data_IF_833999224968
#
_entry.id   IF_833999224968
#
_cell.length_a   1.000
_cell.length_b   1.000
_cell.length_c   1.000
_cell.angle_alpha   90.00
_cell.angle_beta   90.00
_cell.angle_gamma   90.00
#
_symmetry.space_group_name_H-M   'P 1'
#
loop_
_entity.id
_entity.type
_entity.pdbx_description
1 polymer ?
#
# COMPACT_ATOMS: atom_id res chain seq x y z
N UNK A 1 1.99 9.28 -7.94
CA UNK A 1 1.60 8.92 -6.41
C UNK A 1 2.59 7.92 -5.76
N UNK A 2 2.74 8.08 -4.64
CA UNK A 2 3.82 7.38 -3.81
C UNK A 2 3.79 5.58 -4.56
N UNK A 3 4.52 5.21 -4.86
CA UNK A 3 4.63 3.61 -4.83
C UNK A 3 4.80 3.15 -3.49
N UNK A 4 3.75 2.07 -2.89
CA UNK A 4 4.49 1.15 -2.22
C UNK A 4 4.92 0.18 -2.60
N UNK A 5 4.97 -0.59 -3.76
CA UNK A 5 5.56 -1.96 -4.10
C UNK A 5 7.44 -1.04 -5.12
N UNK A 6 7.91 -0.09 -4.81
CA UNK A 6 8.89 0.44 -5.11
C UNK A 6 9.35 1.59 -3.82
N UNK A 7 8.92 1.50 -2.53
CA UNK A 7 9.08 1.89 -1.38
C UNK A 7 9.71 3.29 -1.87
N UNK A 8 8.30 4.00 -2.31
CA UNK A 8 8.79 5.48 -2.48
C UNK A 8 8.97 6.17 -1.14
N UNK A 9 9.73 7.58 -1.16
CA UNK A 9 9.43 8.17 -0.33
C UNK A 9 7.91 8.61 -0.22
N UNK A 10 7.40 8.83 1.06
CA UNK A 10 5.49 9.22 1.01
C UNK A 10 5.91 10.61 2.13
N UNK A 11 5.76 12.03 1.23
CA UNK A 11 5.79 13.06 1.75
C UNK A 11 4.80 13.49 2.78
N UNK A 12 4.78 14.47 3.78
CA UNK A 12 3.73 15.22 4.06
C UNK A 12 3.50 16.55 3.56
N UNK A 13 1.95 16.85 3.16
CA UNK A 13 1.86 18.09 2.62
C UNK A 13 2.23 18.74 2.94
N UNK A 14 2.98 20.01 2.48
CA UNK A 14 3.21 21.44 2.89
C UNK A 14 4.40 21.36 3.91
N UNK A 15 4.95 20.42 3.74
CA UNK A 15 6.47 20.31 4.48
C UNK A 15 7.49 19.69 3.72
N UNK A 16 7.34 18.43 3.02
CA UNK A 16 8.33 17.77 2.33
C UNK A 16 8.17 17.28 0.59
N UNK A 17 6.84 18.34 0.32
CA UNK A 17 5.67 17.13 -0.95
C UNK A 17 6.46 18.30 -1.76
N UNK A 18 7.59 19.00 -1.70
CA UNK A 18 8.37 20.14 -2.76
C UNK A 18 8.81 18.99 -3.79
N UNK A 19 8.60 19.47 -5.07
CA UNK A 19 9.12 18.40 -6.32
C UNK A 19 9.46 16.96 -5.99
N UNK A 20 7.97 16.25 -5.63
CA UNK A 20 8.48 14.56 -4.92
C UNK A 20 7.74 13.93 -6.78
N UNK A 21 9.04 13.29 -7.35
CA UNK A 21 9.07 12.73 -8.04
C UNK A 21 8.41 10.84 -7.98
N UNK A 22 7.73 10.48 -8.17
CA UNK A 22 7.33 8.90 -8.06
C UNK A 22 7.42 8.29 -8.94
N UNK A 23 7.85 6.88 -8.59
CA UNK A 23 8.27 5.91 -9.40
C UNK A 23 7.54 5.29 -10.06
N UNK A 24 6.09 5.51 -9.79
CA UNK A 24 4.88 4.91 -10.52
C UNK A 24 4.12 5.32 -10.50
N UNK A 25 2.90 5.08 -11.44
CA UNK A 25 1.53 6.01 -11.84
C UNK A 25 0.34 5.30 -11.85
N UNK A 26 -0.66 5.87 -11.54
CA UNK A 26 -1.94 5.75 -11.76
C UNK A 26 -2.80 5.31 -13.10
N UNK A 27 -2.92 4.45 -13.87
CA UNK A 27 -3.18 4.28 -15.15
C UNK A 27 -4.64 4.89 -15.53
N UNK A 28 -5.06 4.49 -14.64
CA UNK A 28 -6.99 4.39 -14.83
C UNK A 28 -7.56 4.13 -13.45
N UNK A 29 -8.89 4.39 -13.46
CA UNK A 29 -9.54 4.52 -11.94
C UNK A 29 -9.26 2.95 -11.42
N UNK A 30 -9.60 2.55 -10.38
CA UNK A 30 -8.93 1.10 -10.30
C UNK A 30 -7.45 0.28 -10.60
N UNK A 31 -6.51 1.25 -10.83
CA UNK A 31 -5.65 0.48 -11.32
C UNK A 31 -4.03 1.76 -11.38
N UNK A 32 -3.22 1.11 -10.86
CA UNK A 32 -1.90 1.30 -10.62
C UNK A 32 -0.91 0.89 -11.12
N UNK A 33 0.03 1.01 -11.51
CA UNK A 33 1.30 0.46 -11.80
C UNK A 33 2.97 1.04 -11.68
N UNK A 34 3.43 0.04 -11.07
CA UNK A 34 4.46 0.33 -9.94
C UNK A 34 6.12 0.67 -11.38
N UNK A 35 6.97 1.49 -11.06
CA UNK A 35 8.54 1.65 -11.96
C UNK A 35 8.47 -0.02 -12.55
N UNK A 36 8.37 -0.80 -11.98
CA UNK A 36 8.73 -2.29 -12.58
C UNK A 36 7.71 -2.98 -13.48
N UNK A 37 6.77 -2.26 -13.67
CA UNK A 37 5.86 -2.91 -14.65
C UNK A 37 4.28 -3.19 -14.20
N UNK A 38 4.47 -3.81 -12.49
CA UNK A 38 3.45 -4.42 -11.92
C UNK A 38 2.49 -3.51 -11.75
N UNK A 39 1.17 -4.46 -11.79
CA UNK A 39 0.03 -3.55 -12.09
C UNK A 39 -1.29 -4.09 -10.30
N UNK A 40 -1.50 -3.59 -9.85
CA UNK A 40 -2.15 -3.51 -8.79
C UNK A 40 -3.00 -2.49 -8.75
N UNK A 41 -4.44 -2.70 -7.89
CA UNK A 41 -5.23 -1.93 -7.67
C UNK A 41 -5.11 -0.34 -7.03
N UNK A 42 -5.49 0.29 -7.41
CA UNK A 42 -5.27 1.77 -6.76
C UNK A 42 -5.31 2.07 -5.16
N UNK A 43 -6.45 1.90 -5.02
CA UNK A 43 -6.78 1.90 -3.66
C UNK A 43 -6.27 1.00 -2.98
N UNK A 44 -5.85 -0.59 -3.16
CA UNK A 44 -4.40 -1.60 -2.29
C UNK A 44 -3.18 -0.60 -2.36
N UNK A 45 -2.92 0.51 -3.66
CA UNK A 45 -1.50 0.86 -3.14
C UNK A 45 -1.88 2.02 -2.08
N UNK A 46 -2.87 3.00 -2.29
CA UNK A 46 -3.41 3.30 -1.17
C UNK A 46 -3.29 3.27 0.29
N UNK A 47 -3.86 2.21 0.28
CA UNK A 47 -3.99 1.42 1.91
C UNK A 47 -2.65 0.77 2.17
N UNK A 48 -2.22 0.43 1.69
CA UNK A 48 -0.67 0.09 1.96
C UNK A 48 0.33 1.42 2.32
N UNK A 49 0.24 2.51 1.25
CA UNK A 49 0.94 3.40 1.65
C UNK A 49 0.39 4.29 2.97
N UNK A 50 -0.80 4.22 3.41
CA UNK A 50 -1.56 4.68 4.65
C UNK A 50 -0.70 3.56 5.99
N UNK A 51 -0.75 2.62 5.65
CA UNK A 51 -0.37 1.52 6.96
C UNK A 51 1.14 1.91 6.79
N UNK A 52 1.86 1.94 6.17
CA UNK A 52 3.27 2.10 6.04
C UNK A 52 3.27 3.87 6.26
N UNK A 53 2.62 4.22 6.21
CA UNK A 53 3.04 6.30 7.15
C UNK A 53 2.59 6.10 8.41
N UNK A 54 1.26 5.40 8.63
CA UNK A 54 0.35 5.82 10.00
C UNK A 54 1.33 4.75 11.12
N UNK A 55 1.75 3.31 10.91
CA UNK A 55 2.45 2.46 10.97
C UNK A 55 3.62 1.59 10.89
N UNK A 56 4.79 2.25 10.83
CA UNK A 56 5.95 2.01 10.04
C UNK A 56 6.71 0.45 10.57
N UNK A 57 6.04 -0.04 11.67
CA UNK A 57 6.22 -1.50 12.20
C UNK A 57 5.66 -2.38 11.96
N UNK A 58 4.33 -2.15 11.37
CA UNK A 58 3.18 -2.94 11.04
C UNK A 58 3.66 -4.35 10.03
N UNK A 59 4.71 -4.39 9.25
CA UNK A 59 5.35 -5.42 8.94
C UNK A 59 6.18 -5.92 9.53
N UNK A 60 6.56 -5.22 10.70
CA UNK A 60 8.37 -5.91 11.52
C UNK A 60 7.43 -7.05 13.02
N UNK A 61 6.89 -5.80 13.45
CA UNK A 61 5.97 -6.04 14.81
C UNK A 61 5.06 -6.58 14.91
N UNK A 62 4.44 -6.57 13.95
CA UNK A 62 2.67 -7.05 13.83
C UNK A 62 2.01 -5.53 14.29
N UNK A 63 0.70 -5.37 14.48
CA UNK A 63 0.27 -4.65 14.06
C UNK A 63 -0.44 -4.69 15.59
N UNK A 64 -0.43 -4.17 17.00
CA UNK A 64 -0.81 -4.62 18.35
C UNK A 64 -2.42 -3.90 18.59
N UNK A 65 -2.98 -5.41 19.05
CA UNK A 65 -5.02 -5.61 18.92
C UNK A 65 -4.76 -6.49 17.79
N UNK A 66 -4.07 -6.71 16.64
CA UNK A 66 -4.24 -7.88 15.62
C UNK A 66 -4.34 -9.72 16.00
N UNK A 67 -4.97 -9.81 17.32
CA UNK A 67 -4.40 -11.27 17.39
C UNK A 67 -4.34 -12.33 16.55
N UNK A 68 -3.89 -13.27 15.99
CA UNK A 68 -3.58 -14.39 15.19
C UNK A 68 -4.03 -14.95 14.49
N UNK A 69 -5.79 -14.77 15.09
CA UNK A 69 -6.81 -15.38 14.22
C UNK A 69 -6.97 -14.37 13.20
N UNK A 70 -6.94 -12.79 13.08
CA UNK A 70 -7.11 -11.96 12.08
C UNK A 70 -6.17 -11.47 11.33
N UNK A 71 -5.04 -12.00 11.57
CA UNK A 71 -3.14 -12.16 11.08
C UNK A 71 -4.17 -13.37 9.91
N UNK A 72 -4.87 -14.63 10.06
CA UNK A 72 -4.64 -15.41 9.27
C UNK A 72 -5.69 -14.85 8.02
N UNK A 73 -6.49 -13.96 8.66
CA UNK A 73 -7.75 -13.43 7.73
C UNK A 73 -7.14 -12.77 6.89
N UNK A 74 -5.61 -12.01 6.78
CA UNK A 74 -5.35 -10.80 6.02
C UNK A 74 -3.93 -11.46 5.42
N UNK A 75 -3.55 -12.64 5.70
CA UNK A 75 -2.55 -13.53 5.01
C UNK A 75 -3.32 -14.55 3.79
N UNK A 76 -4.11 -15.05 4.08
CA UNK A 76 -5.01 -16.17 3.39
C UNK A 76 -5.79 -14.69 2.38
N UNK A 77 -5.89 -15.15 1.01
CA UNK A 77 -7.12 -14.41 0.16
C UNK A 77 -7.87 -15.56 0.44
N UNK A 78 -8.77 -15.03 1.18
CA UNK A 78 -10.47 -15.46 0.95
C UNK A 78 -10.66 -15.42 -0.67
N UNK A 79 -10.86 -16.78 -1.06
CA UNK A 79 -11.27 -17.27 -2.25
C UNK A 79 -12.73 -16.95 -2.00
N UNK A 80 -13.39 -15.37 -3.00
CA UNK A 80 -14.77 -15.49 -3.00
C UNK A 80 -15.19 -16.03 -3.86
N UNK A 81 -15.55 -17.60 -3.93
CA UNK A 81 -16.56 -18.40 -4.94
C UNK A 81 -17.64 -17.66 -4.65
N UNK A 82 -17.99 -16.69 -5.39
CA UNK A 82 -19.82 -16.39 -5.50
C UNK A 82 -20.14 -17.39 -6.67
N UNK A 83 -20.99 -18.03 -6.43
CA UNK A 83 -21.83 -18.94 -6.91
C UNK A 83 -23.03 -18.13 -7.14
#
# INVERSE_FOLDING_TARGET
>A
KASFLDNDFIPTYGTNDQNTTFSGKRMKRGMYRSAKGIEINADVNAAANILRKVVPNAWTNGIEGLGVKQLASVLTPLTLIVR
#
